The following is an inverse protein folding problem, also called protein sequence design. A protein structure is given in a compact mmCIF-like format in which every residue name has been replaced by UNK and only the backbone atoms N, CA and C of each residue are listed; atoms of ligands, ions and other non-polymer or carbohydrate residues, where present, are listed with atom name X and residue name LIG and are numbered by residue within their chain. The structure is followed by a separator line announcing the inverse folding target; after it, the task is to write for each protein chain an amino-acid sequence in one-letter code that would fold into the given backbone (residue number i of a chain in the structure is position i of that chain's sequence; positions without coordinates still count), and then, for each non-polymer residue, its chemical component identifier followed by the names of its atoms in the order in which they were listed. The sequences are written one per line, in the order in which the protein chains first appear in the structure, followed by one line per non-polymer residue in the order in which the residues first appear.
data_IF_002910293370
#
_entry.id   IF_002910293370
#
_cell.length_a   1.000
_cell.length_b   1.000
_cell.length_c   1.000
_cell.angle_alpha   90.00
_cell.angle_beta   90.00
_cell.angle_gamma   90.00
#
_symmetry.space_group_name_H-M   'P 1'
#
loop_
_entity.id
_entity.type
_entity.pdbx_description
1 polymer ?
#
# COMPACT_ATOMS: atom_id res chain seq x y z
N UNK A 1 8.67 -25.76 -33.89
CA UNK A 1 9.94 -25.10 -33.16
C UNK A 1 9.25 -23.98 -33.52
N UNK A 2 8.82 -22.68 -32.64
CA UNK A 2 8.95 -21.40 -32.91
C UNK A 2 10.19 -20.85 -33.26
N UNK A 3 10.64 -20.32 -34.18
CA UNK A 3 11.49 -19.50 -35.26
C UNK A 3 11.75 -18.34 -34.56
N UNK A 4 13.36 -18.18 -34.26
CA UNK A 4 14.19 -16.96 -33.39
C UNK A 4 13.51 -15.75 -33.65
N UNK A 5 12.84 -15.37 -35.39
CA UNK A 5 12.45 -13.87 -35.16
C UNK A 5 10.82 -14.07 -34.41
N UNK A 6 9.92 -15.08 -34.45
CA UNK A 6 8.47 -14.82 -33.19
C UNK A 6 9.55 -14.67 -32.29
N UNK A 7 10.18 -15.57 -31.75
CA UNK A 7 11.06 -15.10 -30.26
C UNK A 7 11.16 -13.70 -30.02
N UNK A 8 12.10 -12.88 -30.65
CA UNK A 8 12.52 -11.84 -30.73
C UNK A 8 10.86 -11.04 -30.96
N UNK A 9 10.04 -11.17 -31.85
CA UNK A 9 9.05 -10.46 -31.27
C UNK A 9 8.38 -10.36 -29.86
N UNK A 10 8.10 -11.63 -29.66
CA UNK A 10 7.38 -11.53 -28.63
C UNK A 10 8.44 -10.98 -27.42
N UNK A 11 9.42 -11.24 -27.31
CA UNK A 11 10.48 -10.07 -26.29
C UNK A 11 9.84 -8.55 -26.39
N UNK A 12 9.88 -8.41 -27.70
CA UNK A 12 9.74 -6.65 -28.05
C UNK A 12 8.26 -5.91 -27.84
N UNK A 13 7.37 -7.29 -27.60
CA UNK A 13 5.88 -6.74 -27.29
C UNK A 13 5.68 -7.16 -25.79
N UNK A 14 7.05 -7.38 -25.27
CA UNK A 14 6.79 -7.76 -23.83
C UNK A 14 6.70 -9.16 -23.13
N UNK A 15 6.35 -10.17 -24.10
CA UNK A 15 6.04 -11.38 -23.57
C UNK A 15 7.08 -12.09 -23.28
N UNK A 16 8.34 -12.01 -22.93
CA UNK A 16 9.78 -12.31 -22.65
C UNK A 16 9.21 -13.73 -21.97
N UNK A 17 8.47 -13.85 -21.12
CA UNK A 17 7.80 -15.00 -20.05
C UNK A 17 7.20 -16.70 -21.08
N UNK A 18 6.72 -15.57 -22.30
CA UNK A 18 5.98 -16.87 -23.15
C UNK A 18 7.08 -17.88 -23.63
N UNK A 19 8.37 -16.95 -24.12
CA UNK A 19 9.96 -17.89 -24.31
C UNK A 19 10.58 -18.51 -24.05
N UNK A 20 9.93 -18.37 -22.11
CA UNK A 20 10.70 -19.20 -21.72
C UNK A 20 9.64 -19.83 -21.81
N UNK A 21 8.38 -20.32 -21.23
CA UNK A 21 7.50 -21.02 -21.19
C UNK A 21 7.90 -22.28 -22.67
N UNK A 22 7.73 -21.46 -23.87
CA UNK A 22 8.33 -22.29 -24.90
C UNK A 22 9.45 -23.13 -24.58
N UNK A 23 10.91 -22.42 -24.03
CA UNK A 23 11.78 -23.36 -24.33
C UNK A 23 11.46 -24.20 -22.84
N UNK A 24 11.26 -24.15 -21.73
CA UNK A 24 10.38 -25.43 -20.68
C UNK A 24 10.03 -26.64 -21.59
N UNK A 25 9.11 -26.12 -22.47
CA UNK A 25 8.22 -27.18 -23.16
C UNK A 25 8.99 -28.09 -23.85
N UNK A 26 10.05 -27.32 -24.72
CA UNK A 26 10.51 -27.97 -25.95
C UNK A 26 11.43 -28.40 -25.30
N UNK A 27 11.78 -28.54 -24.23
CA UNK A 27 13.08 -29.08 -23.09
C UNK A 27 12.37 -30.60 -22.44
N UNK A 28 11.17 -30.61 -22.39
CA UNK A 28 10.40 -31.57 -21.82
C UNK A 28 9.53 -32.84 -22.49
N UNK A 29 10.09 -33.73 -22.89
CA UNK A 29 9.16 -34.99 -23.96
C UNK A 29 7.84 -34.85 -23.76
N UNK A 30 7.33 -34.88 -22.36
CA UNK A 30 6.54 -34.89 -21.86
C UNK A 30 5.31 -33.72 -22.55
N UNK A 31 5.40 -32.52 -22.00
CA UNK A 31 5.08 -31.57 -22.77
C UNK A 31 4.82 -31.21 -24.15
N UNK A 32 5.96 -32.00 -24.84
CA UNK A 32 5.93 -31.99 -26.47
C UNK A 32 4.76 -32.82 -26.94
N UNK A 33 4.38 -34.13 -25.86
CA UNK A 33 3.20 -35.34 -26.19
C UNK A 33 2.03 -34.14 -26.13
N UNK A 34 1.64 -33.62 -25.35
CA UNK A 34 0.29 -32.72 -25.39
C UNK A 34 -0.02 -32.12 -26.55
N UNK A 35 -1.70 -31.77 -26.63
CA UNK A 35 -1.69 -31.17 -27.80
C UNK A 35 -1.67 -30.07 -27.95
N UNK A 36 -1.32 -29.46 -29.23
CA UNK A 36 -1.57 -28.01 -29.15
C UNK A 36 -1.90 -27.29 -28.60
N UNK A 37 -3.38 -26.94 -29.04
CA UNK A 37 -4.22 -26.22 -27.46
C UNK A 37 -3.66 -25.94 -26.27
N UNK A 38 -3.64 -27.25 -25.52
CA UNK A 38 -3.10 -27.10 -24.35
C UNK A 38 -1.92 -26.62 -24.35
N UNK A 39 -0.86 -26.98 -24.70
CA UNK A 39 0.71 -26.46 -25.20
C UNK A 39 0.57 -24.89 -24.93
N UNK A 40 -0.69 -23.97 -25.68
CA UNK A 40 -0.70 -22.72 -25.41
C UNK A 40 -1.62 -22.37 -24.28
N UNK A 41 -2.11 -23.09 -24.20
CA UNK A 41 -3.06 -22.55 -22.62
C UNK A 41 -1.70 -22.98 -21.83
N UNK A 42 -0.39 -23.76 -21.17
CA UNK A 42 -0.05 -23.85 -20.90
C UNK A 42 1.02 -22.43 -20.75
N UNK A 43 1.52 -22.52 -22.23
CA UNK A 43 2.33 -21.01 -21.85
C UNK A 43 1.88 -19.74 -21.61
N UNK A 44 0.13 -19.87 -22.07
CA UNK A 44 -0.11 -18.38 -21.85
C UNK A 44 -0.18 -18.36 -19.81
N UNK A 45 -0.39 -19.30 -19.78
CA UNK A 45 -1.23 -19.24 -18.06
C UNK A 45 0.40 -19.28 -17.39
N UNK A 46 1.81 -20.02 -17.31
CA UNK A 46 2.82 -19.77 -17.23
C UNK A 46 3.37 -18.34 -17.07
N UNK A 47 2.85 -17.73 -18.51
CA UNK A 47 3.57 -16.45 -18.73
C UNK A 47 2.20 -15.22 -17.79
N UNK A 48 0.99 -15.65 -18.13
CA UNK A 48 0.18 -14.70 -17.34
C UNK A 48 0.86 -14.76 -15.56
N UNK A 49 1.01 -15.68 -15.01
CA UNK A 49 1.51 -15.97 -13.77
C UNK A 49 2.58 -15.37 -13.64
N UNK A 50 3.75 -15.74 -14.43
CA UNK A 50 5.32 -14.93 -14.12
C UNK A 50 5.25 -13.39 -14.06
N UNK A 51 3.87 -13.20 -15.46
CA UNK A 51 4.18 -11.61 -14.83
C UNK A 51 3.08 -11.09 -13.81
N UNK A 52 2.07 -11.44 -13.50
CA UNK A 52 1.70 -11.47 -12.50
C UNK A 52 2.58 -11.44 -10.93
N UNK A 53 3.43 -12.20 -10.86
CA UNK A 53 4.49 -12.34 -9.51
C UNK A 53 5.36 -11.38 -9.69
N UNK A 54 5.72 -11.16 -11.02
CA UNK A 54 6.79 -10.22 -11.26
C UNK A 54 6.10 -8.45 -10.86
N UNK A 55 5.15 -8.35 -11.08
CA UNK A 55 4.24 -6.74 -11.17
C UNK A 55 3.88 -6.90 -9.93
N UNK A 56 3.47 -7.51 -8.90
CA UNK A 56 3.39 -7.65 -7.54
C UNK A 56 4.89 -7.34 -6.69
N UNK A 57 5.96 -8.35 -6.97
CA UNK A 57 6.82 -7.62 -6.51
C UNK A 57 7.58 -6.43 -6.90
N UNK A 58 7.38 -6.01 -7.96
CA UNK A 58 7.77 -4.82 -8.37
C UNK A 58 6.73 -3.75 -7.78
N UNK A 59 5.73 -3.50 -7.19
CA UNK A 59 5.04 -2.50 -6.78
C UNK A 59 5.16 -2.74 -4.82
N UNK A 60 5.26 -4.24 -4.68
CA UNK A 60 5.72 -3.98 -2.98
C UNK A 60 7.02 -3.93 -3.04
N UNK A 61 8.39 -4.09 -4.08
CA UNK A 61 9.11 -2.83 -3.53
C UNK A 61 8.79 -1.45 -3.84
N UNK A 62 8.26 -1.01 -4.66
CA UNK A 62 8.09 0.21 -4.60
C UNK A 62 6.99 1.21 -3.66
N UNK A 63 6.63 0.44 -2.50
CA UNK A 63 5.99 0.44 -2.01
C UNK A 63 6.46 1.06 -0.65
N UNK A 64 7.67 0.62 0.01
CA UNK A 64 8.83 1.31 0.97
C UNK A 64 8.10 0.68 2.15
N UNK A 65 7.30 -0.27 2.48
CA UNK A 65 6.65 -0.92 3.38
C UNK A 65 7.73 -1.08 4.44
N UNK A 66 7.79 -0.70 6.47
CA UNK A 66 8.32 -0.95 7.17
C UNK A 66 8.54 -2.46 8.00
N UNK A 67 7.50 -3.21 6.83
CA UNK A 67 7.27 -4.25 7.43
C UNK A 67 7.19 -5.33 6.14
N UNK A 68 8.07 -5.55 5.62
CA UNK A 68 7.88 -6.11 3.87
C UNK A 68 7.23 -7.40 4.14
N UNK A 69 7.16 -8.46 5.29
CA UNK A 69 7.25 -9.70 5.34
C UNK A 69 5.83 -9.52 6.28
N UNK A 70 5.24 -8.31 6.77
CA UNK A 70 3.90 -8.56 7.65
C UNK A 70 2.68 -9.42 6.86
N UNK A 71 1.94 -10.03 7.77
CA UNK A 71 1.12 -11.08 7.20
C UNK A 71 -0.10 -10.93 7.98
N UNK A 72 -1.53 -10.45 7.44
CA UNK A 72 -3.12 -10.80 8.29
C UNK A 72 -2.80 -12.16 8.97
N UNK A 73 -2.56 -13.06 8.84
CA UNK A 73 -2.72 -14.16 9.83
C UNK A 73 -1.68 -14.42 10.87
N UNK A 74 -0.96 -13.34 10.66
CA UNK A 74 0.24 -13.32 12.00
C UNK A 74 0.03 -12.40 13.17
N UNK A 75 -0.85 -11.69 12.70
CA UNK A 75 -1.33 -10.86 13.78
C UNK A 75 -2.22 -11.50 14.80
N UNK A 76 -1.70 -10.73 15.93
CA UNK A 76 -2.33 -11.11 17.44
C UNK A 76 -3.66 -10.62 17.64
N UNK A 77 -5.23 -11.00 17.57
CA UNK A 77 -5.98 -11.03 17.62
C UNK A 77 -6.87 -11.36 19.12
N UNK A 78 -6.22 -12.58 19.80
CA UNK A 78 -6.42 -12.91 20.81
C UNK A 78 -6.32 -11.70 21.89
N UNK A 79 -6.59 -11.59 23.06
CA UNK A 79 -6.75 -11.06 24.48
C UNK A 79 -7.02 -9.05 23.52
N UNK A 80 -7.82 -8.86 22.55
CA UNK A 80 -7.40 -8.10 22.15
C UNK A 80 -9.48 -7.43 21.99
N UNK A 81 -9.52 -6.53 22.00
CA UNK A 81 -11.01 -6.25 21.45
C UNK A 81 -11.17 -5.57 20.37
N UNK A 82 -10.57 -6.14 19.33
CA UNK A 82 -10.27 -5.55 18.11
C UNK A 82 -11.22 -6.36 17.04
N UNK A 83 -12.19 -5.93 16.26
CA UNK A 83 -13.31 -6.33 15.30
C UNK A 83 -12.39 -6.87 14.24
N UNK A 84 -11.84 -8.49 14.18
CA UNK A 84 -11.38 -9.34 12.82
C UNK A 84 -12.15 -9.08 11.96
N UNK A 85 -13.75 -9.43 12.15
CA UNK A 85 -14.54 -8.89 10.41
C UNK A 85 -14.24 -7.70 9.76
N UNK A 86 -13.75 -6.67 10.56
CA UNK A 86 -13.37 -5.29 10.14
C UNK A 86 -12.17 -5.31 9.41
N UNK A 87 -11.34 -5.76 9.99
CA UNK A 87 -10.11 -6.15 9.87
C UNK A 87 -9.63 -7.11 8.45
N UNK A 88 -10.62 -8.08 8.18
CA UNK A 88 -10.45 -8.98 7.01
C UNK A 88 -11.41 -7.92 6.04
N UNK A 89 -12.17 -7.32 6.17
CA UNK A 89 -13.04 -6.55 5.07
C UNK A 89 -11.88 -5.49 4.76
N UNK A 90 -11.39 -4.80 5.37
CA UNK A 90 -10.30 -3.89 5.31
C UNK A 90 -8.88 -4.51 4.31
N UNK A 91 -8.79 -5.87 4.89
CA UNK A 91 -8.16 -6.74 3.62
C UNK A 91 -8.44 -7.01 2.14
N UNK A 92 -9.63 -7.12 2.43
CA UNK A 92 -9.98 -6.85 0.70
C UNK A 92 -10.01 -5.66 -0.20
N UNK A 93 -8.88 -4.99 0.24
CA UNK A 93 -8.75 -3.49 -0.59
C UNK A 93 -9.96 -3.02 -1.12
N UNK A 94 -11.38 -3.10 -0.56
CA UNK A 94 -12.35 -2.60 -1.42
C UNK A 94 -12.79 -1.18 -1.33
N UNK A 95 -12.41 -0.81 0.08
CA UNK A 95 -12.45 0.98 -0.22
C UNK A 95 -11.08 1.72 -0.95
N UNK A 96 -9.98 0.69 -1.09
CA UNK A 96 -9.63 1.08 -2.37
C UNK A 96 -9.75 1.46 -3.74
N UNK A 97 -10.67 -0.07 -4.09
CA UNK A 97 -11.15 0.16 -5.47
C UNK A 97 -12.23 0.77 -5.42
N UNK A 98 -12.77 1.78 -4.45
CA UNK A 98 -13.92 2.70 -4.66
C UNK A 98 -13.22 3.99 -3.79
N UNK A 99 -11.82 4.13 -4.22
CA UNK A 99 -11.37 5.30 -3.66
C UNK A 99 -11.87 6.03 -1.81
N UNK A 100 -12.32 5.34 -1.91
CA UNK A 100 -12.72 5.66 -0.03
C UNK A 100 -11.83 6.05 0.52
N UNK A 101 -11.15 6.75 1.79
CA UNK A 101 -10.33 6.65 2.61
C UNK A 101 -10.09 5.51 3.58
N UNK A 102 -9.12 5.07 4.45
CA UNK A 102 -9.15 4.17 5.14
C UNK A 102 -8.15 4.73 6.19
N UNK A 103 -8.71 4.84 7.91
CA UNK A 103 -7.88 5.10 8.86
C UNK A 103 -7.87 3.86 10.16
N UNK A 104 -6.74 3.98 10.49
CA UNK A 104 -6.24 2.89 11.36
C UNK A 104 -5.85 3.32 12.89
N UNK A 105 -6.31 3.60 13.70
CA UNK A 105 -6.47 3.98 15.38
C UNK A 105 -6.26 2.89 15.99
N UNK A 106 -5.34 3.56 16.94
CA UNK A 106 -5.30 2.63 18.29
C UNK A 106 -4.00 3.65 19.12
N UNK A 107 -3.48 2.72 20.31
CA UNK A 107 -3.09 3.19 21.23
C UNK A 107 -1.12 2.65 20.69
N UNK A 108 -0.39 3.82 21.56
CA UNK A 108 1.16 3.27 20.74
C UNK A 108 1.30 1.54 21.02
N UNK A 109 1.69 0.99 20.36
CA UNK A 109 2.33 -0.22 20.42
C UNK A 109 0.51 -1.47 19.94
N UNK A 110 -0.26 -0.67 19.60
CA UNK A 110 -1.36 -1.36 18.69
C UNK A 110 -1.08 -2.32 17.88
N UNK A 111 -0.11 -2.29 17.13
CA UNK A 111 0.11 -2.63 16.23
C UNK A 111 -0.44 -2.81 14.60
N UNK A 112 -0.69 -0.84 14.77
CA UNK A 112 -1.71 -0.37 13.62
C UNK A 112 -0.40 -0.02 12.33
N UNK A 113 0.72 0.34 12.46
CA UNK A 113 1.91 -0.04 11.65
C UNK A 113 2.13 -1.17 10.51
N UNK A 114 1.78 -2.37 11.64
CA UNK A 114 2.02 -3.77 11.06
C UNK A 114 0.55 -3.98 10.20
N UNK A 115 -0.45 -3.51 10.50
CA UNK A 115 -1.98 -4.12 9.77
C UNK A 115 -1.49 -3.03 8.77
N UNK A 116 -1.40 -1.78 8.88
CA UNK A 116 -0.85 -0.86 7.19
C UNK A 116 -0.30 -1.52 6.83
N UNK A 117 0.77 -1.88 6.84
CA UNK A 117 1.97 -2.55 5.93
C UNK A 117 0.89 -3.86 5.07
N UNK A 118 0.22 -4.54 6.17
CA UNK A 118 -0.47 -5.72 5.65
C UNK A 118 -1.59 -5.78 4.25
N UNK A 119 -2.42 -4.41 4.68
CA UNK A 119 -3.10 -3.76 3.77
C UNK A 119 -2.79 -3.68 2.83
N UNK A 120 -1.54 -2.85 2.68
CA UNK A 120 -0.77 -2.23 1.58
C UNK A 120 0.08 -3.56 0.80
N UNK A 121 0.15 -4.13 1.39
CA UNK A 121 1.03 -5.50 1.17
C UNK A 121 -0.17 -6.02 0.00
N UNK A 122 -1.19 -6.59 0.31
CA UNK A 122 -2.88 -6.80 -0.39
C UNK A 122 -3.24 -6.27 -1.08
N UNK A 123 -2.83 -4.88 -0.82
CA UNK A 123 -3.23 -3.85 -2.18
C UNK A 123 -2.04 -4.02 -3.57
N UNK A 124 -1.00 -4.30 -2.82
CA UNK A 124 -0.29 -4.47 -4.25
C UNK A 124 -0.29 -5.65 -5.26
N UNK A 125 -0.53 -6.59 -4.49
CA UNK A 125 -0.96 -8.08 -4.61
C UNK A 125 -2.39 -8.11 -5.68
N UNK A 126 -3.00 -7.12 -5.35
CA UNK A 126 -4.19 -6.72 -6.27
C UNK A 126 -3.73 -5.80 -6.98
N UNK A 127 -2.21 -5.74 -7.31
CA UNK A 127 -1.78 -4.76 -8.48
C UNK A 127 -1.89 -3.34 -8.20
N UNK A 128 -2.43 -2.67 -6.89
CA UNK A 128 -2.70 -1.59 -6.79
C UNK A 128 -1.47 -0.71 -6.67
N UNK A 129 -1.13 0.24 -6.94
CA UNK A 129 -0.26 1.53 -6.73
C UNK A 129 0.26 1.60 -5.49
N UNK A 130 0.62 1.00 -4.68
CA UNK A 130 0.73 1.91 -2.89
C UNK A 130 2.05 2.23 -2.82
N UNK A 131 2.09 3.26 -1.72
CA UNK A 131 3.02 3.51 -1.08
C UNK A 131 2.74 4.10 0.37
N UNK A 132 3.89 3.75 1.30
CA UNK A 132 4.09 3.57 2.60
C UNK A 132 4.61 4.72 2.95
N UNK A 133 4.31 5.63 3.82
CA UNK A 133 5.52 7.05 4.45
C UNK A 133 5.25 6.96 5.89
N UNK A 134 6.08 7.30 6.29
CA UNK A 134 6.56 7.78 7.76
C UNK A 134 6.43 9.10 7.79
N UNK A 135 5.83 9.73 8.58
CA UNK A 135 5.37 11.45 8.66
C UNK A 135 6.48 12.19 8.93
N UNK A 136 6.84 11.66 9.60
CA UNK A 136 8.45 12.11 10.71
C UNK A 136 9.55 12.26 9.57
N UNK A 137 9.61 11.33 8.77
CA UNK A 137 10.48 11.45 7.72
C UNK A 137 10.38 11.73 6.41
N UNK A 138 8.98 12.39 6.31
CA UNK A 138 8.51 12.77 5.25
C UNK A 138 9.15 14.93 5.67
N UNK A 139 8.64 15.18 6.92
CA UNK A 139 8.80 16.13 6.99
C UNK A 139 10.45 16.30 6.89
N UNK A 140 11.20 15.68 7.77
CA UNK A 140 12.36 15.41 6.83
C UNK A 140 13.21 15.83 5.61
N UNK A 141 12.28 15.10 4.86
CA UNK A 141 12.57 15.07 3.31
C UNK A 141 12.20 16.74 2.94
N UNK A 142 11.18 16.95 3.37
CA UNK A 142 10.82 18.25 3.27
C UNK A 142 11.59 19.46 3.60
N UNK A 143 12.34 19.73 4.82
CA UNK A 143 13.04 20.45 4.99
C UNK A 143 14.67 20.75 4.78
N UNK A 144 14.66 19.06 4.08
CA UNK A 144 16.33 19.16 3.45
C UNK A 144 15.50 19.84 1.85
N UNK A 145 14.66 19.68 1.42
CA UNK A 145 14.00 20.03 -0.07
C UNK A 145 14.04 21.59 0.07
N UNK A 146 13.52 22.07 1.33
CA UNK A 146 13.42 23.45 1.24
C UNK A 146 14.17 24.38 1.08
N UNK A 147 15.93 24.16 1.01
CA UNK A 147 17.11 24.63 0.73
C UNK A 147 17.15 24.74 -0.96
N UNK A 148 16.08 24.32 -1.76
CA UNK A 148 16.52 23.95 -2.88
C UNK A 148 14.96 24.74 -3.58
N UNK A 149 14.34 25.52 -3.18
CA UNK A 149 13.13 26.35 -3.78
C UNK A 149 12.09 25.84 -4.24
N UNK A 150 11.97 24.33 -4.51
CA UNK A 150 10.87 23.45 -5.88
C UNK A 150 10.34 21.87 -4.29
N UNK A 151 10.46 21.98 -2.91
CA UNK A 151 10.30 20.82 -2.25
C UNK A 151 8.44 20.43 -2.42
N UNK A 152 7.57 21.47 -1.88
CA UNK A 152 6.23 20.77 -2.16
C UNK A 152 5.96 20.34 -3.67
N UNK A 153 6.19 20.94 -4.58
CA UNK A 153 5.75 20.49 -5.85
C UNK A 153 5.97 19.34 -5.73
N UNK A 154 7.47 18.80 -5.90
CA UNK A 154 8.40 17.70 -5.95
C UNK A 154 7.61 16.68 -5.08
N UNK A 155 7.43 16.68 -3.69
CA UNK A 155 6.39 14.95 -2.73
C UNK A 155 5.22 15.58 -3.28
N UNK A 156 4.38 16.33 -3.90
CA UNK A 156 3.01 16.68 -4.61
C UNK A 156 3.24 15.78 -5.44
N UNK A 157 3.86 15.68 -6.70
CA UNK A 157 3.59 14.85 -7.57
C UNK A 157 4.64 12.96 -7.20
N UNK A 158 5.37 13.25 -6.25
CA UNK A 158 6.33 12.10 -5.71
C UNK A 158 4.83 11.11 -4.84
N UNK A 159 3.68 12.01 -4.54
CA UNK A 159 3.05 11.02 -3.67
C UNK A 159 1.56 10.86 -4.21
N UNK A 160 1.20 11.99 -5.08
CA UNK A 160 -0.52 11.88 -5.82
C UNK A 160 -1.01 10.95 -6.17
N UNK A 161 -0.14 9.99 -7.17
CA UNK A 161 -0.84 9.37 -7.66
C UNK A 161 -0.34 7.44 -7.46
N UNK A 162 -0.54 7.45 -6.05
CA UNK A 162 -0.66 5.49 -5.69
C UNK A 162 -2.01 5.81 -5.81
N UNK A 163 -2.67 4.82 -5.60
CA UNK A 163 -3.84 4.19 -5.59
C UNK A 163 -4.12 4.21 -4.24
N UNK A 164 -2.90 3.84 -3.20
CA UNK A 164 -3.19 3.73 -1.96
C UNK A 164 -1.64 4.65 -1.21
N UNK A 165 -1.90 5.57 -0.90
CA UNK A 165 -1.09 6.31 0.42
C UNK A 165 -1.42 5.97 1.46
N UNK A 166 -0.43 4.83 2.06
CA UNK A 166 -0.41 4.69 4.01
C UNK A 166 0.74 6.13 4.41
N UNK A 167 0.18 6.70 5.52
CA UNK A 167 0.71 7.73 6.08
C UNK A 167 0.72 6.98 7.89
N UNK A 168 1.87 6.69 7.86
CA UNK A 168 2.16 6.26 9.17
C UNK A 168 2.58 6.94 10.71
N UNK A 169 2.57 7.42 11.24
CA UNK A 169 2.42 8.33 12.81
C UNK A 169 1.62 9.47 11.96
N UNK A 170 0.63 9.46 11.33
CA UNK A 170 -0.35 10.88 11.29
C UNK A 170 -0.83 11.28 12.86
N UNK A 171 -0.11 12.60 12.73
CA UNK A 171 -0.28 13.29 13.91
C UNK A 171 0.59 13.11 15.24
N UNK A 172 1.48 12.27 15.58
CA UNK A 172 2.12 11.66 16.43
C UNK A 172 2.91 12.87 17.23
N UNK A 173 3.26 13.42 16.10
CA UNK A 173 4.23 14.88 16.50
C UNK A 173 3.45 16.23 16.30
N UNK A 174 3.91 17.26 16.28
CA UNK A 174 3.60 18.46 16.52
C UNK A 174 3.56 18.57 14.53
N UNK A 175 2.82 19.30 13.89
CA UNK A 175 2.93 20.23 13.01
C UNK A 175 2.63 21.77 12.63
N UNK A 176 3.64 21.54 11.80
CA UNK A 176 3.95 23.45 11.55
C UNK A 176 3.19 24.34 10.15
N UNK A 177 3.29 25.26 10.34
CA UNK A 177 1.99 25.60 9.12
C UNK A 177 2.70 25.22 7.72
N UNK A 178 3.93 24.74 7.55
CA UNK A 178 4.47 24.46 6.59
C UNK A 178 4.02 23.07 6.21
N UNK A 179 3.98 22.08 7.25
CA UNK A 179 3.67 20.93 7.14
C UNK A 179 2.15 20.82 6.79
N UNK A 180 1.23 21.64 7.17
CA UNK A 180 -0.30 21.49 6.98
C UNK A 180 -0.24 22.06 5.73
N UNK A 181 0.48 23.11 5.34
CA UNK A 181 0.50 23.43 3.64
C UNK A 181 0.87 22.11 2.98
N UNK A 182 2.16 21.50 3.21
CA UNK A 182 2.55 20.19 2.36
C UNK A 182 1.76 18.44 2.38
N UNK A 183 1.08 18.82 3.60
CA UNK A 183 -0.37 17.95 3.31
C UNK A 183 -1.08 18.20 3.07
N UNK A 184 -1.69 19.21 2.89
CA UNK A 184 -3.04 19.34 2.60
C UNK A 184 -3.48 19.23 0.67
N UNK A 185 -2.09 19.69 -0.27
CA UNK A 185 -2.41 19.49 -1.26
C UNK A 185 -2.44 18.33 -1.56
N UNK A 186 -1.50 17.65 -1.39
CA UNK A 186 -1.65 16.01 -2.00
C UNK A 186 -3.22 14.85 -0.92
N UNK A 187 -3.54 15.36 0.01
CA UNK A 187 -4.86 15.12 0.37
C UNK A 187 -6.05 15.45 -0.40
N UNK A 188 -5.91 16.92 -0.59
CA UNK A 188 -7.04 17.76 -1.64
C UNK A 188 -6.86 17.05 -3.00
N UNK A 189 -5.94 16.63 -3.60
CA UNK A 189 -5.80 15.68 -4.99
C UNK A 189 -6.67 15.10 -4.88
N UNK A 190 -6.13 13.81 -3.89
CA UNK A 190 -6.58 12.34 -3.31
C UNK A 190 -7.57 12.24 -3.19
N UNK A 191 -8.60 13.54 -2.84
CA UNK A 191 -10.10 12.67 -2.42
C UNK A 191 -11.04 12.66 -3.36
N UNK A 192 -11.55 11.95 -3.03
CA UNK A 192 -12.68 11.10 -4.39
C UNK A 192 -11.94 10.45 -5.40
N UNK A 193 -10.35 10.12 -5.74
CA UNK A 193 -9.81 9.69 -6.60
C UNK A 193 -8.65 8.40 -6.29
N UNK A 194 -8.20 8.67 -4.93
CA UNK A 194 -7.55 7.79 -4.66
C UNK A 194 -7.49 7.38 -3.18
N UNK A 195 -7.19 6.48 -2.77
CA UNK A 195 -7.16 6.11 -1.12
C UNK A 195 -6.15 6.70 -0.70
N UNK A 196 -5.87 7.17 1.10
CA UNK A 196 -5.49 7.57 1.81
C UNK A 196 -5.42 7.11 2.81
N UNK A 197 -4.43 6.33 3.17
CA UNK A 197 -4.60 5.50 4.89
C UNK A 197 -3.54 5.88 5.71
N UNK A 198 -4.30 7.08 6.76
CA UNK A 198 -3.78 7.55 8.19
C UNK A 198 -3.81 6.52 9.20
N UNK A 199 -2.21 6.33 9.55
CA UNK A 199 -2.34 5.66 10.85
C UNK A 199 -1.94 6.80 12.17
N UNK A 200 -2.66 6.35 13.40
CA UNK A 200 -2.57 7.62 13.89
C UNK A 200 -3.05 6.83 15.71
N UNK A 201 -3.10 7.49 16.77
CA UNK A 201 -3.22 7.36 17.87
C UNK A 201 -4.42 8.62 18.72
N UNK A 202 -4.41 9.11 17.62
CA UNK A 202 -5.63 10.30 18.34
C UNK A 202 -6.75 10.33 17.09
N UNK A 203 -7.44 10.12 17.88
CA UNK A 203 -8.91 10.67 16.94
C UNK A 203 -9.63 11.27 15.75
N UNK A 204 -10.12 11.79 15.18
CA UNK A 204 -10.40 12.51 14.24
C UNK A 204 -11.10 13.64 14.82
N UNK A 205 -11.64 13.56 15.63
CA UNK A 205 -11.63 14.69 16.44
C UNK A 205 -10.93 15.76 17.27
N UNK A 206 -10.05 14.96 17.44
CA UNK A 206 -8.35 15.78 17.82
C UNK A 206 -7.76 15.83 16.95
N UNK A 207 -7.47 15.75 15.59
CA UNK A 207 -6.34 16.32 14.47
C UNK A 207 -6.76 17.59 14.12
N UNK A 208 -8.29 18.59 14.55
CA UNK A 208 -8.48 19.53 13.94
C UNK A 208 -7.01 20.67 14.88
N UNK A 209 -7.14 20.29 15.88
CA UNK A 209 -6.43 20.85 17.17
C UNK A 209 -4.70 20.53 17.12
N UNK A 210 -4.50 19.54 16.47
CA UNK A 210 -3.32 19.46 16.09
C UNK A 210 -2.71 19.61 14.79
N UNK A 211 -3.72 20.00 13.66
CA UNK A 211 -3.45 20.58 12.53
C UNK A 211 -3.53 22.32 12.75
N UNK A 212 -3.48 22.88 13.35
CA UNK A 212 -3.32 24.27 14.36
C UNK A 212 -4.71 24.65 13.80
N UNK A 213 -5.73 24.41 13.80
CA UNK A 213 -6.62 24.50 13.68
C UNK A 213 -7.49 25.25 12.32
N UNK A 214 -8.37 25.76 12.53
CA UNK A 214 -9.14 26.54 11.05
C UNK A 214 -9.55 26.17 9.65
N UNK A 215 -9.62 26.58 8.81
CA UNK A 215 -10.42 26.05 7.68
C UNK A 215 -9.80 24.49 6.82
N UNK A 216 -8.49 24.78 6.62
CA UNK A 216 -7.30 23.98 6.23
C UNK A 216 -7.62 22.65 7.24
N UNK A 217 -7.50 22.61 8.43
CA UNK A 217 -7.47 21.44 9.29
C UNK A 217 -8.92 20.98 8.94
N UNK A 218 -9.90 21.19 9.00
CA UNK A 218 -11.29 21.16 8.99
C UNK A 218 -11.55 20.42 7.61
N UNK A 219 -10.88 21.27 6.42
CA UNK A 219 -11.05 20.37 5.37
C UNK A 219 -10.37 19.22 5.02
N UNK A 220 -9.38 18.87 5.89
CA UNK A 220 -8.34 17.99 5.40
C UNK A 220 -9.35 16.80 6.17
N UNK A 221 -9.06 16.96 7.46
CA UNK A 221 -10.39 15.70 8.48
C UNK A 221 -11.16 15.77 7.61
N UNK A 222 -11.80 16.48 7.64
CA UNK A 222 -13.78 16.24 6.29
C UNK A 222 -13.17 15.42 5.52
N UNK A 223 -12.35 15.28 4.65
CA UNK A 223 -11.27 14.49 3.64
C UNK A 223 -11.26 13.39 3.54
N UNK A 224 -10.60 13.45 4.84
CA UNK A 224 -9.86 12.26 4.93
C UNK A 224 -10.88 11.04 5.61
N UNK A 225 -12.47 11.73 6.53
CA UNK A 225 -12.73 10.66 7.39
C UNK A 225 -14.01 10.59 6.35
N UNK A 226 -14.57 11.58 5.66
CA UNK A 226 -15.72 11.06 4.88
C UNK A 226 -15.92 9.69 4.46
N UNK A 227 -16.68 8.98 4.73
CA UNK A 227 -17.03 7.64 4.19
C UNK A 227 -15.50 6.85 4.07
N UNK A 228 -14.67 6.99 5.57
CA UNK A 228 -13.62 6.19 5.85
C UNK A 228 -13.71 4.72 6.15
N UNK A 229 -13.12 3.82 5.86
CA UNK A 229 -12.75 2.40 6.44
C UNK A 229 -12.23 2.63 7.53
N UNK A 230 -12.70 3.02 9.02
CA UNK A 230 -11.89 3.05 10.29
C UNK A 230 -12.11 1.70 11.09
N UNK A 231 -10.77 1.47 11.57
CA UNK A 231 -10.22 0.36 12.29
C UNK A 231 -9.50 0.97 13.35
N UNK A 232 -10.47 0.58 14.92
CA UNK A 232 -9.65 0.60 16.06
C UNK A 232 -8.59 -0.99 16.15
N UNK A 233 -8.06 -0.52 16.49
CA UNK A 233 -7.07 -1.68 16.98
C UNK A 233 -6.73 -1.73 18.80
N UNK A 234 -7.65 -0.86 19.27
CA UNK A 234 -7.44 -0.35 20.72
C UNK A 234 -6.27 -0.33 21.45
N UNK A 235 -6.28 -0.45 23.26
CA UNK A 235 -5.25 0.23 24.06
C UNK A 235 -4.31 -1.03 23.95
N UNK A 236 -4.31 -2.15 23.89
CA UNK A 236 -3.49 -3.26 24.42
C UNK A 236 -2.12 -2.98 23.51
N UNK A 237 -0.97 -3.17 24.30
CA UNK A 237 0.33 -3.18 23.53
C UNK A 237 0.59 -4.54 23.49
N UNK A 238 0.62 -4.50 22.05
CA UNK A 238 1.35 -6.11 21.51
C UNK A 238 2.78 -6.36 21.68
N UNK A 239 3.35 -5.62 21.81
CA UNK A 239 5.01 -5.93 22.46
C UNK A 239 5.10 -6.15 24.07
N UNK A 240 4.33 -5.49 24.62
CA UNK A 240 3.76 -6.56 26.54
C UNK A 240 3.82 -7.79 26.41
N UNK A 241 2.38 -7.71 25.57
CA UNK A 241 1.29 -9.34 25.74
C UNK A 241 2.50 -9.97 25.07
N UNK A 242 3.41 -10.04 24.24
CA UNK A 242 4.42 -11.12 23.77
C UNK A 242 5.43 -11.26 24.76
N UNK A 243 5.72 -10.54 25.74
CA UNK A 243 6.90 -10.61 26.46
C UNK A 243 6.13 -11.24 27.62
N UNK A 244 4.99 -11.18 28.06
CA UNK A 244 4.44 -12.11 29.25
C UNK A 244 3.87 -12.96 29.15
N UNK A 245 4.20 -13.57 27.93
CA UNK A 245 3.73 -15.13 26.90
C UNK A 245 5.11 -16.27 26.93
N UNK A 246 5.96 -15.32 27.50
CA UNK A 246 7.75 -15.86 27.11
C UNK A 246 8.29 -16.23 28.57
#
# INVERSE_FOLDING_TARGET
MVDEETRRKLRELGMGEMVEALDLQESDGISMAVAFDDRIWMMVDYAYEAKYISSVKRLAARAKLRFPDAEMGEMIYDGRKIDGVLICEAGTCQFVASAANGVIEGLTGADKSYLACCIAKQACKMRRSTRYVHLPDLQMERDELAATERSNAKILRKYAHYELLVVDEWLTEGVDDKDISLLFEPIERRYAAESTMPCTQYTPAEWHGRLGGGVQADAMVDRLVHESARIDLGDVNVRKLLAEKR
#
